data_IF_762596922152
#
_entry.id   IF_762596922152
#
_cell.length_a   1.000
_cell.length_b   1.000
_cell.length_c   1.000
_cell.angle_alpha   90.00
_cell.angle_beta   90.00
_cell.angle_gamma   90.00
#
_symmetry.space_group_name_H-M   'P 1'
#
loop_
_entity.id
_entity.type
_entity.pdbx_description
1 polymer ?
#
# COMPACT_ATOMS: atom_id res chain seq x y z
N UNK A 1 14.60 41.50 16.27
CA UNK A 1 13.92 40.48 16.24
C UNK A 1 12.70 40.25 15.74
N UNK A 2 12.50 39.03 15.31
CA UNK A 2 11.40 38.59 14.41
C UNK A 2 11.51 37.48 13.46
N UNK A 3 12.15 36.31 14.05
CA UNK A 3 12.44 35.02 13.26
C UNK A 3 10.35 34.55 13.25
N UNK A 4 9.20 35.10 12.61
CA UNK A 4 8.34 34.23 12.18
C UNK A 4 8.38 33.17 11.96
N UNK A 5 8.32 31.76 12.49
CA UNK A 5 8.41 30.52 12.17
C UNK A 5 7.45 29.84 11.18
N UNK A 6 7.92 29.48 10.33
CA UNK A 6 6.87 29.71 8.85
C UNK A 6 6.16 28.52 9.44
N UNK A 7 4.98 28.52 10.20
CA UNK A 7 3.72 27.19 10.20
C UNK A 7 4.24 26.25 8.86
N UNK A 8 4.64 24.97 9.42
CA UNK A 8 4.91 24.22 8.17
C UNK A 8 3.43 24.28 7.52
N UNK A 9 3.23 24.50 6.58
CA UNK A 9 1.82 23.79 6.27
C UNK A 9 0.89 22.39 5.85
N UNK A 10 0.41 22.63 6.62
CA UNK A 10 -0.49 20.89 6.99
C UNK A 10 -0.89 20.33 5.02
N UNK A 11 -0.86 18.99 5.21
CA UNK A 11 -1.64 18.23 4.28
C UNK A 11 -2.73 19.13 3.42
N UNK A 12 -3.57 19.19 4.52
CA UNK A 12 -5.45 19.92 3.78
C UNK A 12 -4.79 20.79 3.22
N UNK A 13 -4.00 22.05 4.11
CA UNK A 13 -3.85 23.60 3.38
C UNK A 13 -2.45 23.48 1.65
N UNK A 14 -1.63 22.44 2.22
CA UNK A 14 -0.95 21.92 0.83
C UNK A 14 -1.64 21.57 -0.69
N UNK A 15 -3.17 21.07 0.10
CA UNK A 15 -3.97 20.32 -1.25
C UNK A 15 -4.72 21.51 -1.74
N UNK A 16 -5.12 22.37 -0.25
CA UNK A 16 -5.84 23.01 -1.46
C UNK A 16 -5.27 24.34 -1.89
N UNK A 17 -4.37 24.65 -1.81
CA UNK A 17 -3.09 25.38 -2.16
C UNK A 17 -2.88 25.08 -3.78
N UNK A 18 -2.96 23.53 -3.74
CA UNK A 18 -2.63 22.55 -5.25
C UNK A 18 -3.98 23.39 -5.99
N UNK A 19 -5.26 22.92 -5.76
CA UNK A 19 -6.39 22.96 -6.15
C UNK A 19 -6.27 24.82 -6.52
N UNK A 20 -5.95 25.80 -5.44
CA UNK A 20 -5.96 27.34 -5.66
C UNK A 20 -4.82 27.39 -6.99
N UNK A 21 -4.07 26.49 -7.62
CA UNK A 21 -3.05 26.43 -8.49
C UNK A 21 -1.83 26.66 -8.47
N UNK A 22 -1.22 26.51 -6.85
CA UNK A 22 0.02 26.37 -6.34
C UNK A 22 0.82 24.96 -6.89
N UNK A 23 1.09 24.48 -8.29
CA UNK A 23 1.69 23.37 -8.35
C UNK A 23 3.19 23.00 -7.48
N UNK A 24 3.36 23.58 -6.88
CA UNK A 24 4.74 23.36 -6.18
C UNK A 24 4.24 22.96 -4.59
N UNK A 25 3.04 23.17 -4.62
CA UNK A 25 2.27 22.67 -2.80
C UNK A 25 1.81 20.88 -3.07
N UNK A 26 1.41 20.66 -4.09
CA UNK A 26 1.23 19.07 -4.64
C UNK A 26 2.55 18.31 -4.10
N UNK A 27 3.91 18.62 -5.13
CA UNK A 27 5.16 18.48 -5.15
C UNK A 27 5.48 18.09 -3.56
N UNK A 28 5.45 19.27 -2.56
CA UNK A 28 5.05 18.98 -1.30
C UNK A 28 4.81 18.51 -0.61
N UNK A 29 3.80 18.46 -0.66
CA UNK A 29 2.91 17.00 -0.32
C UNK A 29 3.50 15.94 -0.42
N UNK A 30 3.49 15.36 -1.52
CA UNK A 30 3.56 13.74 -2.35
C UNK A 30 5.17 13.96 -1.94
N UNK A 31 6.38 14.79 -1.69
CA UNK A 31 7.72 14.52 -1.13
C UNK A 31 7.60 14.03 0.23
N UNK A 32 6.52 14.79 1.11
CA UNK A 32 5.98 14.43 1.90
C UNK A 32 5.70 12.70 2.36
N UNK A 33 5.17 12.71 1.78
CA UNK A 33 4.36 10.87 2.04
C UNK A 33 5.09 9.69 0.93
N UNK A 34 6.28 10.43 0.66
CA UNK A 34 6.36 9.42 -0.82
C UNK A 34 7.18 8.51 -0.05
N UNK A 35 7.81 8.39 0.86
CA UNK A 35 8.54 7.38 1.74
C UNK A 35 7.52 5.99 1.88
N UNK A 36 6.58 6.61 2.76
CA UNK A 36 5.88 5.55 3.58
C UNK A 36 4.52 5.75 1.98
N UNK A 37 4.32 6.05 1.05
CA UNK A 37 3.07 5.42 -0.06
C UNK A 37 4.30 4.69 -0.89
N UNK A 38 5.74 4.57 -0.99
CA UNK A 38 6.28 3.71 -1.85
C UNK A 38 6.58 2.29 -0.61
N UNK A 39 7.05 2.44 0.43
CA UNK A 39 6.48 1.76 0.95
C UNK A 39 5.16 1.01 1.11
N UNK A 40 4.48 1.48 0.65
CA UNK A 40 3.29 0.57 0.81
C UNK A 40 3.03 0.07 -0.58
N UNK A 41 3.50 0.64 -1.26
CA UNK A 41 3.52 0.42 -3.01
C UNK A 41 4.37 -1.15 -3.18
N UNK A 42 5.53 -1.38 -2.29
CA UNK A 42 6.36 -2.06 -2.43
C UNK A 42 5.35 -3.63 -1.90
N UNK A 43 4.76 -3.64 -0.40
CA UNK A 43 3.99 -4.41 -0.22
C UNK A 43 2.74 -4.96 -0.63
N UNK A 44 2.65 -4.21 -1.85
CA UNK A 44 1.10 -4.57 -2.91
C UNK A 44 1.48 -5.17 -3.83
N UNK A 45 2.77 -4.63 -4.33
CA UNK A 45 3.42 -5.18 -5.75
C UNK A 45 4.35 -6.33 -5.88
N UNK A 46 4.58 -6.90 -6.69
CA UNK A 46 5.67 -8.06 -6.94
C UNK A 46 6.49 -7.93 -7.27
N UNK A 47 6.91 -6.86 -8.06
CA UNK A 47 8.70 -6.30 -8.33
C UNK A 47 8.54 -4.92 -7.87
N UNK A 48 9.83 -4.15 -7.92
CA UNK A 48 10.23 -2.86 -7.87
C UNK A 48 9.53 -2.49 -8.42
N UNK A 49 9.84 -2.41 -9.48
CA UNK A 49 9.39 -1.74 -11.08
C UNK A 49 7.69 -1.73 -10.98
N UNK A 50 6.69 -2.84 -10.67
CA UNK A 50 5.39 -2.49 -10.49
C UNK A 50 5.10 -1.40 -9.45
N UNK A 51 5.90 -1.61 -8.23
CA UNK A 51 5.28 -0.97 -7.20
C UNK A 51 6.37 0.89 -7.03
N UNK A 52 6.80 0.86 -8.08
CA UNK A 52 7.35 2.46 -8.83
C UNK A 52 6.28 2.83 -10.11
N UNK A 53 6.08 2.00 -11.09
CA UNK A 53 5.38 2.20 -12.12
C UNK A 53 3.64 2.70 -11.41
N UNK A 54 3.12 1.78 -10.21
CA UNK A 54 2.01 2.07 -9.43
C UNK A 54 2.07 3.61 -8.72
N UNK A 55 3.37 3.75 -8.35
CA UNK A 55 3.32 5.03 -7.36
C UNK A 55 3.24 5.69 -8.17
N UNK A 56 3.40 5.81 -9.52
CA UNK A 56 3.39 7.20 -10.68
C UNK A 56 1.90 7.38 -11.15
N UNK A 57 1.30 6.16 -11.46
CA UNK A 57 0.08 5.82 -12.17
C UNK A 57 -1.14 6.55 -10.77
N UNK A 58 -0.50 6.74 -9.25
CA UNK A 58 -1.35 6.90 -8.48
C UNK A 58 -1.08 8.35 -8.45
N UNK A 59 0.39 9.11 -8.56
CA UNK A 59 0.43 10.56 -8.98
C UNK A 59 0.10 11.43 -9.43
N UNK A 60 -0.66 10.22 -10.82
CA UNK A 60 -0.65 11.15 -11.93
C UNK A 60 -2.37 11.21 -11.28
N UNK A 61 -3.05 9.97 -11.03
CA UNK A 61 -4.24 9.93 -10.43
C UNK A 61 -4.60 11.08 -9.33
N UNK A 62 -3.79 11.42 -8.81
CA UNK A 62 -4.15 11.94 -7.40
C UNK A 62 -4.37 13.31 -7.56
N UNK A 63 -3.06 13.84 -8.81
CA UNK A 63 -3.16 15.70 -9.45
C UNK A 63 -4.32 15.40 -10.29
N UNK A 64 -5.10 14.45 -10.90
CA UNK A 64 -6.10 14.61 -11.70
C UNK A 64 -7.57 14.87 -10.76
N UNK A 65 -7.56 14.11 -9.36
CA UNK A 65 -8.88 14.16 -8.35
C UNK A 65 -8.50 14.97 -6.94
N UNK A 66 -7.16 15.74 -7.46
CA UNK A 66 -7.39 16.08 -6.12
C UNK A 66 -8.52 17.50 -5.80
N UNK A 67 -8.99 18.20 -6.64
CA UNK A 67 -10.22 19.00 -7.16
C UNK A 67 -11.62 18.41 -6.36
N UNK A 68 -11.72 17.24 -6.77
CA UNK A 68 -12.69 16.33 -5.86
C UNK A 68 -12.54 15.45 -4.49
N UNK A 69 -11.40 16.04 -3.96
CA UNK A 69 -11.25 15.63 -2.65
C UNK A 69 -12.26 15.93 -1.88
N UNK A 70 -12.85 15.10 -1.18
CA UNK A 70 -13.63 15.24 -0.18
C UNK A 70 -13.56 15.29 1.29
N UNK A 71 -13.09 16.25 2.24
CA UNK A 71 -12.51 16.82 3.11
C UNK A 71 -12.78 15.81 4.53
N UNK A 72 -13.49 14.89 4.61
CA UNK A 72 -14.56 14.00 5.12
C UNK A 72 -13.04 12.92 6.14
N UNK A 73 -12.32 12.99 4.92
CA UNK A 73 -11.07 12.12 5.48
C UNK A 73 -9.89 12.84 5.76
N UNK A 74 -8.29 12.10 6.43
CA UNK A 74 -7.11 12.72 5.88
C UNK A 74 -6.61 12.65 4.62
N UNK A 75 -5.62 13.36 4.53
CA UNK A 75 -5.12 13.46 3.08
C UNK A 75 -4.24 12.49 2.78
N UNK A 76 -3.57 12.05 3.90
CA UNK A 76 -2.53 10.62 3.80
C UNK A 76 -3.56 9.67 3.91
N UNK A 77 -4.79 8.99 4.29
CA UNK A 77 -5.63 8.19 4.12
C UNK A 77 -6.19 8.23 2.22
N UNK A 78 -6.34 9.08 2.56
CA UNK A 78 -6.91 9.56 0.58
C UNK A 78 -5.84 9.15 -0.26
N UNK A 79 -4.34 9.72 -0.45
CA UNK A 79 -2.91 9.33 -1.21
C UNK A 79 -3.23 7.94 -0.68
N UNK A 80 -3.18 7.49 0.26
CA UNK A 80 -3.03 5.45 0.32
C UNK A 80 -3.82 5.38 -0.43
N UNK A 81 -5.19 5.51 -0.24
CA UNK A 81 -6.06 5.13 -1.41
C UNK A 81 -5.82 4.71 -2.52
N UNK A 82 -5.35 6.09 -3.41
CA UNK A 82 -5.02 5.91 -4.50
C UNK A 82 -3.66 4.77 -5.00
N UNK A 83 -2.89 5.13 -4.04
CA UNK A 83 -1.36 3.75 -4.03
C UNK A 83 -1.78 2.46 -4.19
N UNK A 84 -2.44 2.13 -3.15
CA UNK A 84 -3.12 0.88 -2.92
C UNK A 84 -4.15 0.69 -3.86
N UNK A 85 -5.20 1.43 -4.67
CA UNK A 85 -5.72 1.02 -5.94
C UNK A 85 -5.00 0.75 -7.33
N UNK A 86 -4.03 1.79 -7.69
CA UNK A 86 -2.52 1.34 -8.60
C UNK A 86 -2.09 0.54 -8.77
N UNK A 87 -1.41 0.07 -7.23
CA UNK A 87 -0.97 -1.32 -7.31
C UNK A 87 -2.12 -2.42 -7.46
N UNK A 88 -3.46 -2.47 -7.27
CA UNK A 88 -4.53 -3.92 -7.42
C UNK A 88 -4.51 -3.52 -8.96
N UNK A 89 -5.08 -2.52 -9.51
CA UNK A 89 -5.36 -2.46 -10.94
C UNK A 89 -4.16 -2.63 -11.93
N UNK A 90 -2.52 -2.65 -11.36
CA UNK A 90 -1.59 -3.41 -12.24
C UNK A 90 -1.66 -4.51 -11.57
N UNK A 91 -1.77 -5.59 -10.89
CA UNK A 91 -1.94 -6.96 -10.50
C UNK A 91 -2.90 -7.71 -11.36
N UNK A 92 -4.04 -7.07 -11.39
CA UNK A 92 -5.67 -7.32 -12.47
C UNK A 92 -4.91 -7.52 -13.37
N UNK A 93 -4.50 -6.41 -13.80
CA UNK A 93 -3.93 -6.71 -15.95
C UNK A 93 -2.62 -7.49 -15.67
N UNK A 94 -1.95 -7.85 -14.73
CA UNK A 94 -0.80 -8.57 -14.78
C UNK A 94 -1.47 -10.24 -14.73
N UNK A 95 -3.00 -10.57 -14.37
CA UNK A 95 -3.48 -11.51 -14.57
C UNK A 95 -4.58 -12.13 -15.74
N UNK A 96 -4.63 -10.94 -16.34
CA UNK A 96 -5.62 -11.04 -17.23
C UNK A 96 -4.68 -10.99 -19.45
N UNK A 97 -3.19 -10.53 -18.81
CA UNK A 97 -2.64 -11.09 -19.71
C UNK A 97 -1.90 -12.58 -19.18
N UNK A 98 -2.39 -13.65 -19.82
CA UNK A 98 -1.88 -15.07 -19.77
C UNK A 98 -0.06 -15.17 -20.07
N UNK A 99 0.56 -14.58 -19.38
CA UNK A 99 2.02 -15.25 -19.12
C UNK A 99 1.77 -16.62 -18.25
N UNK A 100 2.50 -17.69 -18.43
CA UNK A 100 2.28 -19.18 -18.00
C UNK A 100 2.57 -18.90 -16.42
N UNK A 101 1.54 -19.88 -15.28
CA UNK A 101 2.08 -20.27 -14.25
C UNK A 101 3.54 -20.13 -13.96
N UNK A 102 4.12 -19.21 -13.48
CA UNK A 102 5.49 -19.51 -13.00
C UNK A 102 4.78 -20.23 -11.72
N UNK A 103 5.83 -21.03 -11.14
CA UNK A 103 5.75 -21.70 -9.97
C UNK A 103 5.81 -20.17 -9.03
N UNK A 104 5.71 -20.68 -7.78
CA UNK A 104 5.29 -19.20 -6.99
C UNK A 104 6.67 -19.08 -6.19
N UNK A 105 7.87 -19.34 -6.99
CA UNK A 105 9.53 -19.22 -6.33
C UNK A 105 9.82 -17.86 -6.21
N UNK A 106 9.57 -16.87 -5.16
CA UNK A 106 10.15 -15.66 -5.39
C UNK A 106 11.84 -16.02 -5.17
N UNK A 107 12.44 -14.97 -5.43
CA UNK A 107 13.65 -14.84 -4.97
C UNK A 107 14.03 -14.26 -3.44
N UNK A 108 14.56 -14.11 -2.94
CA UNK A 108 15.01 -13.39 -1.62
C UNK A 108 16.45 -12.74 -1.61
N UNK A 109 15.90 -11.71 -1.38
CA UNK A 109 16.91 -10.37 -1.08
C UNK A 109 17.17 -10.46 0.80
N UNK A 110 18.48 -10.23 0.90
CA UNK A 110 19.59 -10.64 2.18
C UNK A 110 19.62 -8.66 2.55
N UNK A 111 19.07 -8.65 4.42
CA UNK A 111 19.55 -7.53 4.98
C UNK A 111 18.75 -7.23 6.22
N UNK A 112 19.24 -6.98 7.61
CA UNK A 112 19.27 -6.67 8.69
C UNK A 112 18.27 -6.68 9.60
N UNK A 113 18.15 -6.75 10.71
CA UNK A 113 17.06 -7.28 11.75
C UNK A 113 15.60 -6.42 12.04
N UNK A 114 15.76 -5.07 11.71
CA UNK A 114 14.48 -3.87 11.76
C UNK A 114 13.74 -3.89 10.35
N UNK A 115 14.54 -4.57 9.46
CA UNK A 115 13.97 -4.97 8.09
C UNK A 115 13.56 -6.70 7.99
N UNK A 116 14.11 -6.87 8.86
CA UNK A 116 13.56 -8.50 8.90
C UNK A 116 11.41 -9.01 9.15
N UNK A 117 11.52 -8.08 10.13
CA UNK A 117 9.99 -8.09 10.18
C UNK A 117 9.05 -7.77 9.32
N UNK A 118 9.30 -6.75 8.02
CA UNK A 118 8.82 -5.76 7.71
C UNK A 118 8.99 -6.70 6.27
N UNK A 119 10.19 -7.12 6.01
CA UNK A 119 10.30 -8.71 5.07
C UNK A 119 9.51 -9.73 4.99
N UNK A 120 9.75 -10.34 6.59
CA UNK A 120 9.04 -11.30 6.81
C UNK A 120 7.37 -10.85 6.70
N UNK A 121 6.75 -10.49 6.80
CA UNK A 121 5.39 -9.64 6.63
C UNK A 121 5.10 -9.41 4.99
N UNK A 122 6.17 -8.61 4.39
CA UNK A 122 5.82 -8.61 3.34
C UNK A 122 6.08 -10.01 2.24
N UNK A 123 6.86 -10.56 2.65
CA UNK A 123 7.31 -12.17 1.73
C UNK A 123 6.00 -13.01 2.39
N UNK A 124 5.20 -13.04 3.37
CA UNK A 124 3.89 -13.59 3.75
C UNK A 124 2.87 -13.04 3.04
N UNK A 125 2.49 -11.89 2.55
CA UNK A 125 1.55 -11.24 2.31
C UNK A 125 1.91 -11.79 0.67
N UNK A 126 3.11 -12.10 0.00
CA UNK A 126 3.33 -12.25 -1.42
C UNK A 126 2.77 -13.54 -1.59
N UNK A 127 2.91 -14.63 -0.36
CA UNK A 127 1.97 -15.81 -0.37
C UNK A 127 0.86 -16.16 -0.58
N UNK A 128 0.15 -14.57 -0.60
CA UNK A 128 -1.30 -15.00 -0.54
C UNK A 128 -1.94 -14.75 -2.09
N UNK A 129 -2.64 -15.46 -2.19
CA UNK A 129 -3.53 -15.07 -3.40
C UNK A 129 -3.74 -13.34 -3.79
N UNK A 130 -3.67 -13.06 -4.44
CA UNK A 130 -4.18 -11.79 -4.70
C UNK A 130 -4.79 -10.84 -4.75
N UNK A 131 -6.75 -11.59 -4.74
CA UNK A 131 -7.54 -10.80 -4.27
C UNK A 131 -7.97 -10.81 -2.42
N UNK A 132 -7.07 -12.03 -2.09
CA UNK A 132 -7.25 -12.08 -0.32
C UNK A 132 -5.47 -11.07 -0.04
N UNK A 133 -4.48 -11.01 -0.44
CA UNK A 133 -3.62 -9.75 -0.17
C UNK A 133 -4.30 -8.41 -0.37
N UNK A 134 -4.87 -8.34 -1.06
CA UNK A 134 -5.67 -7.09 -1.81
C UNK A 134 -6.49 -6.72 -0.24
N UNK A 135 -7.25 -7.38 -0.29
CA UNK A 135 -8.34 -7.11 0.78
C UNK A 135 -7.57 -7.37 2.12
N UNK A 136 -6.55 -7.70 2.47
CA UNK A 136 -5.98 -7.71 3.63
C UNK A 136 -5.67 -6.74 3.73
N UNK A 137 -4.67 -6.01 2.52
CA UNK A 137 -3.63 -4.76 2.85
C UNK A 137 -4.60 -3.38 3.14
N UNK A 138 -5.90 -3.80 2.35
CA UNK A 138 -6.99 -2.66 2.27
C UNK A 138 -7.82 -2.62 3.67
N UNK A 139 -7.87 -3.53 4.48
CA UNK A 139 -8.86 -3.28 5.41
C UNK A 139 -8.12 -2.97 6.90
N UNK A 140 -6.69 -4.31 6.65
CA UNK A 140 -6.18 -4.78 7.96
C UNK A 140 -4.67 -3.57 8.10
N UNK A 141 -4.05 -3.20 6.85
CA UNK A 141 -3.34 -2.16 7.22
C UNK A 141 -3.63 -0.74 6.73
N UNK A 142 -4.55 -0.52 6.07
CA UNK A 142 -4.83 0.70 5.85
C UNK A 142 -6.26 1.47 6.57
N UNK A 143 -7.15 0.71 6.99
CA UNK A 143 -8.02 0.47 8.31
C UNK A 143 -9.62 1.20 6.87
N UNK A 144 -9.45 0.79 5.78
CA UNK A 144 -10.83 0.98 5.20
C UNK A 144 -12.21 -0.26 5.70
N UNK A 145 -12.94 0.79 5.64
CA UNK A 145 -13.88 -0.56 5.97
C UNK A 145 -14.29 -1.28 5.15
N UNK A 146 -14.91 -2.10 4.94
CA UNK A 146 -15.40 -3.43 4.27
C UNK A 146 -16.36 -2.87 2.99
N UNK A 147 -16.96 -1.87 3.47
CA UNK A 147 -17.73 -1.25 2.15
C UNK A 147 -17.12 -0.66 1.20
N UNK A 148 -15.85 0.22 1.48
CA UNK A 148 -15.53 0.82 0.89
C UNK A 148 -14.25 -0.21 0.31
N UNK A 149 -13.81 -1.21 0.86
CA UNK A 149 -12.97 -2.51 -0.05
C UNK A 149 -13.95 -2.95 -1.01
N UNK A 150 -15.22 -3.17 -0.76
CA UNK A 150 -16.27 -3.84 -1.71
C UNK A 150 -15.70 -3.10 -3.04
N UNK A 151 -16.21 -1.74 -2.96
CA UNK A 151 -16.13 -0.67 -4.05
C UNK A 151 -15.05 -1.06 -4.98
N UNK A 152 -14.09 -0.63 -4.24
CA UNK A 152 -12.51 -0.92 -4.71
C UNK A 152 -12.01 -2.09 -5.65
N UNK A 153 -12.69 -3.00 -4.84
CA UNK A 153 -12.00 -4.48 -5.48
C UNK A 153 -13.38 -4.83 -6.50
N UNK A 154 -14.83 -4.08 -6.80
CA UNK A 154 -15.68 -4.27 -7.53
C UNK A 154 -16.16 -5.72 -7.22
N UNK A 155 -16.24 -6.25 -5.51
CA UNK A 155 -16.99 -7.26 -5.90
C UNK A 155 -17.99 -7.07 -4.30
N UNK A 156 -18.78 -7.73 -3.76
CA UNK A 156 -19.77 -7.95 -2.83
C UNK A 156 -18.91 -7.99 -1.16
N UNK A 157 -19.74 -7.41 -0.11
CA UNK A 157 -18.74 -6.63 1.29
C UNK A 157 -18.72 -8.21 1.36
N UNK A 158 -19.26 -9.39 1.54
CA UNK A 158 -19.07 -10.90 2.01
C UNK A 158 -18.16 -11.29 1.52
N UNK A 159 -17.71 -10.89 0.02
CA UNK A 159 -16.72 -11.42 -0.61
C UNK A 159 -15.38 -10.82 0.19
N UNK A 160 -15.62 -9.54 0.12
CA UNK A 160 -14.06 -8.51 1.02
C UNK A 160 -13.81 -9.58 2.74
N UNK A 161 -14.99 -9.82 3.32
CA UNK A 161 -14.71 -10.58 4.85
C UNK A 161 -14.31 -12.08 4.80
N UNK A 162 -14.55 -12.78 3.52
CA UNK A 162 -14.03 -13.89 3.42
C UNK A 162 -12.86 -13.87 2.87
N UNK A 163 -12.39 -12.94 2.09
CA UNK A 163 -10.89 -12.73 1.88
C UNK A 163 -9.81 -12.56 2.81
N UNK A 164 -10.31 -11.28 3.53
CA UNK A 164 -9.82 -10.99 4.74
C UNK A 164 -9.69 -11.93 5.94
N UNK A 165 -10.81 -12.88 6.35
CA UNK A 165 -10.71 -13.91 6.69
C UNK A 165 -9.61 -15.50 6.49
N UNK A 166 -9.81 -15.51 5.17
CA UNK A 166 -8.94 -16.46 5.09
C UNK A 166 -7.60 -15.58 4.52
N UNK A 167 -7.54 -14.84 3.94
CA UNK A 167 -5.82 -13.57 4.24
C UNK A 167 -5.22 -14.17 5.82
N UNK A 168 -6.12 -13.47 5.90
CA UNK A 168 -5.33 -13.64 8.10
C UNK A 168 -4.79 -14.91 8.26
N UNK A 169 -5.54 -16.12 8.27
CA UNK A 169 -6.02 -17.44 8.43
C UNK A 169 -4.35 -18.16 7.86
N UNK A 170 -4.09 -17.68 6.61
CA UNK A 170 -3.01 -18.25 5.58
C UNK A 170 -1.62 -17.43 6.22
N UNK A 171 -1.81 -15.97 6.51
CA UNK A 171 -0.67 -15.44 7.25
C UNK A 171 -0.42 -15.47 8.77
N UNK A 172 -1.58 -15.94 9.65
CA UNK A 172 -1.06 -16.30 10.80
C UNK A 172 -0.21 -17.83 10.58
N UNK A 173 -0.75 -18.67 9.82
CA UNK A 173 0.14 -19.58 9.58
C UNK A 173 1.44 -19.81 8.99
N UNK A 174 1.59 -18.65 8.31
CA UNK A 174 3.28 -18.55 7.85
C UNK A 174 3.91 -17.94 8.75
N UNK A 175 3.53 -16.54 9.19
CA UNK A 175 4.20 -16.28 9.93
C UNK A 175 4.80 -16.94 11.37
N UNK A 176 3.11 -17.57 11.50
CA UNK A 176 4.07 -18.80 12.82
C UNK A 176 5.09 -19.40 13.06
N UNK A 177 4.75 -20.00 11.43
CA UNK A 177 6.53 -20.87 11.14
C UNK A 177 7.63 -20.13 11.22
N UNK A 178 7.64 -18.98 10.74
CA UNK A 178 8.64 -17.75 10.26
C UNK A 178 9.45 -17.67 11.87
N UNK A 179 8.20 -16.91 12.45
CA UNK A 179 8.77 -16.90 14.24
C UNK A 179 9.20 -18.03 14.91
N UNK A 180 8.79 -19.11 14.41
CA UNK A 180 9.63 -20.97 15.13
C UNK A 180 10.94 -20.93 14.53
N UNK A 181 11.07 -20.08 13.52
CA UNK A 181 12.85 -20.19 11.88
C UNK A 181 13.51 -19.21 13.10
N UNK A 182 13.27 -18.36 13.23
CA UNK A 182 14.01 -17.09 13.80
C UNK A 182 14.59 -17.55 14.99
N UNK A 183 13.69 -18.52 16.00
CA UNK A 183 14.57 -18.53 17.27
C UNK A 183 15.30 -19.93 17.47
N UNK A 184 16.10 -20.54 16.56
CA UNK A 184 16.68 -21.78 16.17
C UNK A 184 18.58 -20.82 16.08
N UNK A 185 18.56 -19.99 15.98
CA UNK A 185 19.82 -19.65 15.92
C UNK A 185 21.07 -18.86 16.81
N UNK A 186 20.35 -18.63 17.96
CA UNK A 186 20.69 -17.95 19.60
C UNK A 186 21.40 -18.51 20.45
N UNK A 187 21.99 -19.99 20.44
CA UNK A 187 21.76 -21.16 21.30
C UNK A 187 23.02 -21.90 20.81
N UNK A 188 24.61 -20.96 21.08
CA UNK A 188 25.80 -22.19 20.90
C UNK A 188 26.96 -21.04 21.29
#
# INVERSE_FOLDING_TARGET
MGFGGRRERSDAELLAAFVGGEHRAFEQLFRRHQRHLYRLARLTSRTPEDAEDALQDAMISAHRCAASFRYDAAVSSWLHRIVVNACLDRLRQARARPTAPLDDVYPVPDATARVETEILVQRALLQLPVEQRAAVVAVDMQGYSIADTARMLGVAEGTVKSRCARGRARLARLLGYLDTGANVFDGS
#
